data_IF_771299195046
#
_entry.id   IF_771299195046
#
_cell.length_a   1.000
_cell.length_b   1.000
_cell.length_c   1.000
_cell.angle_alpha   90.00
_cell.angle_beta   90.00
_cell.angle_gamma   90.00
#
_symmetry.space_group_name_H-M   'P 1'
#
loop_
_entity.id
_entity.type
_entity.pdbx_description
1 polymer ?
#
# COMPACT_ATOMS: atom_id res chain seq x y z
N UNK A 1 62.02 -14.97 -82.48
CA UNK A 1 62.36 -16.10 -81.56
C UNK A 1 63.46 -13.91 -80.72
N UNK A 2 62.59 -13.86 -79.33
CA UNK A 2 62.49 -14.16 -78.27
C UNK A 2 61.44 -13.60 -77.40
N UNK A 3 60.69 -14.00 -76.51
CA UNK A 3 60.12 -13.46 -75.61
C UNK A 3 60.81 -12.89 -74.59
N UNK A 4 60.20 -12.24 -73.87
CA UNK A 4 60.98 -11.89 -72.50
C UNK A 4 60.08 -11.16 -71.66
N UNK A 5 59.38 -12.02 -71.05
CA UNK A 5 58.36 -10.91 -69.92
C UNK A 5 58.90 -11.39 -68.24
N UNK A 6 59.08 -10.26 -67.53
CA UNK A 6 59.48 -9.22 -66.97
C UNK A 6 58.39 -9.59 -65.63
N UNK A 7 58.35 -11.03 -64.59
CA UNK A 7 57.64 -11.04 -63.63
C UNK A 7 58.20 -10.25 -62.55
N UNK A 8 56.75 -9.64 -61.87
CA UNK A 8 56.55 -8.83 -60.69
C UNK A 8 56.48 -9.69 -59.42
N UNK A 9 57.42 -9.58 -58.61
CA UNK A 9 57.47 -10.44 -57.40
C UNK A 9 56.05 -10.51 -56.24
N UNK A 10 55.63 -11.81 -56.85
CA UNK A 10 54.27 -12.15 -56.19
C UNK A 10 54.36 -12.22 -54.21
N UNK A 11 55.06 -11.37 -53.81
CA UNK A 11 55.24 -11.63 -52.32
C UNK A 11 54.61 -10.38 -51.84
N UNK A 12 54.59 -9.02 -52.36
CA UNK A 12 54.01 -8.10 -51.62
C UNK A 12 52.66 -7.81 -51.79
N UNK A 13 51.89 -8.57 -51.93
CA UNK A 13 50.51 -8.81 -52.37
C UNK A 13 49.40 -8.90 -51.10
N UNK A 14 50.22 -10.28 -50.66
CA UNK A 14 49.53 -10.95 -49.61
C UNK A 14 49.42 -10.29 -48.12
N UNK A 15 50.74 -9.47 -47.96
CA UNK A 15 50.46 -8.50 -46.91
C UNK A 15 50.04 -7.08 -46.75
N UNK A 16 49.10 -6.74 -47.92
CA UNK A 16 48.68 -5.75 -47.78
C UNK A 16 47.31 -5.84 -47.81
N UNK A 17 46.34 -6.97 -48.59
CA UNK A 17 45.63 -7.71 -48.37
C UNK A 17 45.04 -7.66 -46.77
N UNK A 18 46.04 -8.15 -45.67
CA UNK A 18 45.80 -8.46 -44.29
C UNK A 18 45.58 -7.77 -44.02
N UNK A 19 46.04 -5.59 -44.19
CA UNK A 19 45.99 -5.21 -43.58
C UNK A 19 44.97 -4.03 -43.65
N UNK A 20 44.10 -4.38 -44.99
CA UNK A 20 42.96 -3.82 -45.54
C UNK A 20 41.83 -4.36 -44.53
N UNK A 21 41.74 -5.73 -44.62
CA UNK A 21 40.92 -6.60 -43.80
C UNK A 21 40.72 -6.18 -42.29
N UNK A 22 41.91 -5.67 -41.35
CA UNK A 22 42.19 -5.16 -40.35
C UNK A 22 41.12 -3.59 -39.83
N UNK A 23 41.15 -2.75 -41.33
CA UNK A 23 40.69 -1.58 -41.51
C UNK A 23 39.35 -1.43 -40.99
N UNK A 24 38.25 -2.32 -41.67
CA UNK A 24 36.79 -2.86 -42.19
C UNK A 24 36.71 -3.49 -40.33
N UNK A 25 37.15 -3.91 -39.56
CA UNK A 25 36.51 -4.34 -37.98
C UNK A 25 36.14 -2.88 -37.16
N UNK A 26 36.25 -1.77 -37.57
CA UNK A 26 36.28 -0.48 -36.68
C UNK A 26 34.54 0.25 -36.93
N UNK A 27 33.83 -0.32 -37.43
CA UNK A 27 32.36 0.15 -37.64
C UNK A 27 31.42 -1.11 -36.79
N UNK A 28 32.06 -0.99 -35.24
CA UNK A 28 31.04 -1.22 -34.31
C UNK A 28 29.90 -0.37 -33.83
N UNK A 29 29.00 -0.19 -34.50
CA UNK A 29 28.16 0.63 -34.04
C UNK A 29 27.86 0.21 -32.21
N UNK A 30 28.21 1.16 -31.67
CA UNK A 30 27.75 1.20 -30.24
C UNK A 30 26.37 0.57 -30.27
N UNK A 31 26.25 -1.20 -29.79
CA UNK A 31 24.90 -1.72 -29.16
C UNK A 31 24.20 -0.86 -27.98
N UNK A 32 23.76 -0.10 -28.44
CA UNK A 32 22.87 0.96 -27.21
C UNK A 32 22.01 -0.21 -27.17
N UNK A 33 21.99 -1.00 -25.91
CA UNK A 33 20.83 -1.45 -25.52
C UNK A 33 19.52 -0.58 -25.93
N UNK A 34 18.39 -1.54 -26.10
CA UNK A 34 16.72 -0.86 -26.09
C UNK A 34 16.82 -0.25 -24.80
N UNK A 35 16.15 1.19 -25.45
CA UNK A 35 15.97 2.12 -24.36
C UNK A 35 15.61 1.33 -23.17
N UNK A 36 16.14 2.08 -21.84
CA UNK A 36 15.02 1.56 -20.53
C UNK A 36 13.23 1.74 -20.92
N UNK A 37 12.67 0.50 -20.83
CA UNK A 37 11.83 0.43 -20.68
C UNK A 37 10.79 1.40 -19.88
N UNK A 38 10.43 2.64 -20.69
CA UNK A 38 9.33 4.00 -19.85
C UNK A 38 8.38 2.83 -18.98
N UNK A 39 8.55 3.29 -17.36
CA UNK A 39 7.79 2.52 -16.64
C UNK A 39 5.75 2.95 -17.03
N UNK A 40 5.02 1.80 -17.52
CA UNK A 40 3.97 1.88 -18.59
C UNK A 40 3.09 1.39 -17.36
N UNK A 41 1.85 2.09 -17.32
CA UNK A 41 0.72 1.72 -16.30
C UNK A 41 0.21 0.14 -16.93
N UNK A 42 0.39 -0.21 -18.39
CA UNK A 42 0.13 -1.53 -19.09
C UNK A 42 0.94 -2.49 -17.83
N UNK A 43 2.49 -2.02 -17.83
CA UNK A 43 3.20 -3.21 -17.38
C UNK A 43 2.45 -3.56 -15.89
N UNK A 44 2.50 -2.21 -15.41
CA UNK A 44 1.76 -2.48 -13.86
C UNK A 44 0.22 -2.97 -13.72
N UNK A 45 -0.40 -2.79 -14.58
CA UNK A 45 -1.72 -3.84 -15.01
C UNK A 45 -1.95 -4.89 -14.81
N UNK A 46 -0.48 -5.22 -15.80
CA UNK A 46 -0.38 -6.65 -15.90
C UNK A 46 0.00 -7.45 -14.88
N UNK A 47 1.11 -7.08 -14.27
CA UNK A 47 1.28 -7.30 -12.55
C UNK A 47 0.39 -7.31 -11.44
N UNK A 48 -0.66 -6.91 -11.75
CA UNK A 48 -1.87 -6.71 -10.72
C UNK A 48 -2.64 -7.49 -11.03
N UNK A 49 -3.21 -7.86 -12.29
CA UNK A 49 -4.00 -9.01 -13.07
C UNK A 49 -2.85 -10.77 -12.50
N UNK A 50 -2.10 -10.52 -12.20
CA UNK A 50 -1.02 -11.31 -12.15
C UNK A 50 -1.36 -12.23 -10.53
N UNK A 51 -1.40 -10.90 -9.84
CA UNK A 51 -1.04 -11.14 -7.91
C UNK A 51 -0.02 -10.24 -7.65
N UNK A 52 0.74 -10.13 -8.37
CA UNK A 52 2.50 -9.40 -8.63
C UNK A 52 2.15 -7.70 -7.69
N UNK A 53 1.77 -8.04 -6.26
CA UNK A 53 0.87 -6.84 -5.74
C UNK A 53 2.53 -5.54 -6.05
N UNK A 54 3.05 -6.08 -5.21
CA UNK A 54 4.13 -5.15 -5.04
C UNK A 54 4.87 -4.50 -6.36
N UNK A 55 5.17 -5.78 -7.21
CA UNK A 55 5.41 -4.67 -8.07
C UNK A 55 4.61 -4.12 -9.15
N UNK A 56 3.19 -4.45 -8.99
CA UNK A 56 2.37 -3.27 -9.92
C UNK A 56 1.89 -1.62 -9.04
N UNK A 57 2.60 -1.88 -7.76
CA UNK A 57 2.37 -0.96 -6.96
C UNK A 57 3.87 0.18 -6.89
N UNK A 58 5.09 -0.39 -7.58
CA UNK A 58 6.10 0.42 -7.98
C UNK A 58 5.90 0.82 -9.08
N UNK A 59 5.49 0.03 -10.56
CA UNK A 59 5.43 0.48 -11.93
C UNK A 59 4.96 1.73 -11.42
N UNK A 60 3.31 1.47 -10.90
CA UNK A 60 2.39 2.53 -10.87
C UNK A 60 3.29 3.75 -10.34
N UNK A 61 3.75 4.08 -9.47
CA UNK A 61 4.38 4.60 -8.41
C UNK A 61 5.56 5.32 -9.32
N UNK A 62 6.28 4.24 -10.45
CA UNK A 62 7.65 5.29 -11.21
C UNK A 62 6.49 6.05 -11.77
N UNK A 63 5.75 5.01 -12.28
CA UNK A 63 4.66 6.08 -13.69
C UNK A 63 4.48 7.35 -13.40
N UNK A 64 3.90 7.36 -12.17
CA UNK A 64 3.32 8.92 -11.58
C UNK A 64 4.19 10.01 -11.28
N UNK A 65 5.57 9.81 -11.39
CA UNK A 65 6.31 10.72 -11.39
C UNK A 65 6.67 11.66 -12.06
N UNK A 66 6.46 11.02 -13.34
CA UNK A 66 6.47 11.33 -14.89
C UNK A 66 5.18 12.51 -15.66
N UNK A 67 4.14 11.22 -14.84
CA UNK A 67 2.53 12.43 -15.20
C UNK A 67 1.80 12.96 -14.64
N UNK A 68 1.22 14.08 -15.03
CA UNK A 68 0.34 15.31 -14.80
C UNK A 68 -0.52 15.18 -13.25
N UNK A 69 -0.82 16.05 -12.71
CA UNK A 69 -1.07 15.81 -11.71
C UNK A 69 -2.64 14.97 -11.37
N UNK A 70 -3.39 15.15 -12.22
CA UNK A 70 -4.49 14.37 -12.13
C UNK A 70 -4.71 12.61 -11.96
N UNK A 71 -4.10 12.56 -13.54
CA UNK A 71 -2.86 11.30 -13.57
C UNK A 71 -1.89 10.33 -12.52
N UNK A 72 -1.01 11.81 -11.98
CA UNK A 72 -0.42 10.95 -10.83
C UNK A 72 -0.99 10.44 -9.58
N UNK A 73 -2.20 11.17 -9.53
CA UNK A 73 -3.16 11.15 -8.18
C UNK A 73 -3.79 9.73 -8.55
N UNK A 74 -4.62 9.60 -9.83
CA UNK A 74 -4.64 8.30 -9.75
C UNK A 74 -4.03 6.91 -10.27
N UNK A 75 -2.86 6.86 -9.97
CA UNK A 75 -1.59 5.94 -10.01
C UNK A 75 -1.71 6.32 -8.80
N UNK A 76 -1.20 7.06 -7.70
CA UNK A 76 -0.93 7.19 -6.25
C UNK A 76 -2.19 5.89 -6.04
N UNK A 77 -3.50 6.14 -6.29
CA UNK A 77 -4.38 5.68 -6.00
C UNK A 77 -4.53 3.89 -6.17
N UNK A 78 -4.41 3.79 -7.70
CA UNK A 78 -3.91 2.16 -7.95
C UNK A 78 -2.33 1.20 -7.02
N UNK A 79 -1.10 2.69 -6.95
CA UNK A 79 -0.75 1.28 -6.14
C UNK A 79 -0.84 1.38 -4.66
N UNK A 80 -1.14 2.68 -4.06
CA UNK A 80 -1.84 2.61 -2.75
C UNK A 80 -2.83 1.39 -2.52
N UNK A 81 -3.69 1.09 -3.21
CA UNK A 81 -4.47 -0.56 -3.86
C UNK A 81 -3.48 -1.63 -3.89
N UNK A 82 -2.72 -1.67 -4.60
CA UNK A 82 -1.46 -2.65 -4.54
C UNK A 82 -1.07 -3.14 -3.13
N UNK A 83 -0.65 -1.80 -2.43
CA UNK A 83 0.28 -2.05 -1.41
C UNK A 83 -0.99 -2.83 -0.21
N UNK A 84 -2.27 -2.26 -0.05
CA UNK A 84 -2.76 -2.62 0.40
C UNK A 84 -3.45 -4.30 0.45
N UNK A 85 -3.41 -5.38 -1.08
CA UNK A 85 -3.07 -6.38 -1.36
C UNK A 85 -1.91 -7.13 -0.84
N UNK A 86 -0.72 -6.35 -1.02
CA UNK A 86 0.41 -6.97 -0.83
C UNK A 86 0.95 -7.13 0.84
N UNK A 87 -0.30 -6.35 1.63
CA UNK A 87 -0.50 -6.70 3.57
C UNK A 87 0.55 -5.18 3.42
N UNK A 88 1.03 -4.23 2.85
CA UNK A 88 1.85 -3.42 3.43
C UNK A 88 0.92 -1.50 3.12
N UNK A 89 0.41 -2.13 4.59
CA UNK A 89 -0.85 -0.46 4.88
C UNK A 89 0.08 0.44 5.25
N UNK A 90 0.74 0.66 5.80
CA UNK A 90 1.91 2.09 5.86
C UNK A 90 2.49 2.16 4.66
N UNK A 91 2.52 1.36 3.48
CA UNK A 91 3.15 2.52 2.47
C UNK A 91 1.82 2.88 1.74
N UNK A 92 0.58 2.35 1.56
CA UNK A 92 -0.56 2.64 1.35
C UNK A 92 -0.61 4.36 1.80
N UNK A 93 -0.41 4.19 3.06
CA UNK A 93 -0.96 5.53 4.12
C UNK A 93 0.07 6.56 3.58
N UNK A 94 1.27 6.18 3.26
CA UNK A 94 2.53 7.68 3.04
C UNK A 94 1.85 7.77 1.76
N UNK A 95 1.69 6.64 0.37
CA UNK A 95 1.30 7.25 -0.71
C UNK A 95 0.06 8.53 -0.87
N UNK A 96 -0.78 7.67 0.31
CA UNK A 96 -2.54 8.51 -0.37
C UNK A 96 -2.11 10.36 0.49
N UNK A 97 -0.96 10.36 1.54
CA UNK A 97 -1.03 11.64 1.86
C UNK A 97 -0.40 12.73 1.21
N UNK A 98 0.09 12.49 -0.16
CA UNK A 98 -0.35 13.53 -1.15
C UNK A 98 -1.11 13.47 -2.27
N UNK A 99 -2.09 12.79 -2.19
CA UNK A 99 -2.93 13.00 -3.18
C UNK A 99 -4.28 14.71 -2.61
N UNK A 100 -4.07 15.99 -3.38
CA UNK A 100 -5.08 16.39 -3.51
C UNK A 100 -6.24 16.35 -3.88
N UNK A 101 -7.77 16.18 -3.21
CA UNK A 101 -8.43 15.31 -3.43
C UNK A 101 -9.31 16.59 -4.71
N UNK A 102 -9.04 18.11 -4.54
CA UNK A 102 -9.45 18.82 -5.42
C UNK A 102 -9.30 18.11 -6.94
N UNK A 103 -7.85 17.48 -7.64
CA UNK A 103 -8.01 17.01 -8.67
C UNK A 103 -8.59 15.82 -8.81
N UNK A 104 -8.78 15.16 -8.30
CA UNK A 104 -10.10 13.63 -8.15
C UNK A 104 -11.07 13.93 -9.32
N UNK A 105 -11.05 12.99 -10.39
CA UNK A 105 -12.59 12.87 -10.44
C UNK A 105 -13.71 12.33 -9.58
N UNK A 106 -14.60 12.28 -9.80
CA UNK A 106 -15.55 11.21 -9.13
C UNK A 106 -15.14 10.20 -8.98
N UNK A 107 -14.89 9.20 -10.28
CA UNK A 107 -14.22 8.00 -10.00
C UNK A 107 -13.34 7.80 -9.34
N UNK A 108 -12.48 8.50 -9.56
CA UNK A 108 -10.79 8.31 -8.76
C UNK A 108 -11.18 8.27 -7.18
N UNK A 109 -12.17 9.44 -7.00
CA UNK A 109 -12.70 9.97 -5.32
C UNK A 109 -13.18 8.58 -4.24
N UNK A 110 -13.96 8.11 -5.64
CA UNK A 110 -14.51 6.65 -5.05
C UNK A 110 -13.65 6.02 -5.13
N UNK A 111 -12.42 5.81 -6.13
CA UNK A 111 -11.67 4.53 -5.70
C UNK A 111 -11.50 4.97 -4.54
N UNK A 112 -10.35 6.06 -4.20
CA UNK A 112 -9.27 6.82 -2.95
C UNK A 112 -10.36 6.39 -1.49
N UNK A 113 -11.94 6.51 -1.48
CA UNK A 113 -12.39 5.95 -0.30
C UNK A 113 -12.79 4.78 -0.37
N UNK A 114 -12.73 3.82 -1.25
CA UNK A 114 -12.46 2.32 -1.03
C UNK A 114 -11.24 2.22 -0.42
N UNK A 115 -10.08 2.76 -1.03
CA UNK A 115 -8.82 2.24 -0.12
C UNK A 115 -8.95 2.26 1.21
N UNK A 116 -9.34 4.04 1.14
CA UNK A 116 -9.29 4.31 2.46
C UNK A 116 -10.72 3.81 3.94
N UNK A 117 -11.29 3.19 2.84
CA UNK A 117 -12.43 2.00 3.88
C UNK A 117 -11.40 0.82 4.34
N UNK A 118 -10.54 0.48 3.56
CA UNK A 118 -10.14 -0.71 4.26
C UNK A 118 -8.95 -0.61 4.99
N UNK A 119 -8.45 0.51 4.93
CA UNK A 119 -7.30 1.08 6.09
C UNK A 119 -8.03 1.72 7.37
N UNK A 120 -9.48 1.66 6.90
CA UNK A 120 -9.85 2.23 8.06
C UNK A 120 -10.60 0.97 8.87
N UNK A 121 -10.78 0.11 8.49
CA UNK A 121 -11.22 -1.59 8.84
C UNK A 121 -9.76 -2.28 9.25
N UNK A 122 -8.89 -2.20 9.04
CA UNK A 122 -7.67 -2.48 9.41
C UNK A 122 -7.50 -2.16 10.74
N UNK A 123 -7.61 -0.66 10.99
CA UNK A 123 -7.57 -0.09 11.74
C UNK A 123 -8.60 -0.03 12.71
N UNK A 124 -9.07 -0.58 12.55
CA UNK A 124 -10.56 -1.43 13.39
C UNK A 124 -11.72 0.05 13.96
N UNK A 125 -11.49 0.41 12.67
CA UNK A 125 -12.64 1.74 12.45
C UNK A 125 -14.22 1.47 11.82
N UNK A 126 -15.04 0.42 11.94
CA UNK A 126 -15.95 0.02 11.39
C UNK A 126 -16.79 1.38 11.17
N UNK A 127 -17.07 2.45 12.08
CA UNK A 127 -17.91 3.74 11.52
C UNK A 127 -17.55 4.55 10.16
N UNK A 128 -16.46 4.94 10.65
CA UNK A 128 -15.27 5.73 9.09
C UNK A 128 -15.56 5.04 8.04
N UNK A 129 -15.12 3.71 7.76
CA UNK A 129 -15.12 2.75 6.74
C UNK A 129 -16.49 2.81 6.44
N UNK A 130 -17.84 2.47 6.99
CA UNK A 130 -19.00 2.71 6.59
C UNK A 130 -19.41 4.16 6.06
N UNK A 131 -18.69 4.99 6.70
CA UNK A 131 -19.11 6.41 5.72
C UNK A 131 -18.16 6.57 4.45
N UNK A 132 -16.94 6.09 4.65
CA UNK A 132 -16.19 6.20 3.32
C UNK A 132 -16.97 5.22 2.33
N UNK A 133 -17.59 3.89 2.15
CA UNK A 133 -17.64 2.99 1.43
C UNK A 133 -19.25 3.89 0.75
N UNK A 134 -20.26 4.20 2.01
CA UNK A 134 -21.46 5.11 1.45
C UNK A 134 -21.24 6.11 0.14
N UNK A 135 -20.00 6.97 0.79
CA UNK A 135 -19.72 8.21 -0.04
C UNK A 135 -19.05 7.73 -1.21
N UNK A 136 -18.02 6.18 -1.70
CA UNK A 136 -18.21 5.41 -2.42
C UNK A 136 -18.84 5.28 -3.92
N UNK A 137 -19.66 4.97 -3.24
CA UNK A 137 -20.79 3.75 -3.75
C UNK A 137 -21.58 4.12 -5.06
N UNK A 138 -22.16 5.79 -5.28
CA UNK A 138 -22.06 5.96 -6.38
C UNK A 138 -21.85 6.56 -7.82
N UNK A 139 -20.37 6.08 -7.23
CA UNK A 139 -19.06 7.02 -8.58
C UNK A 139 -18.14 5.47 -8.80
N UNK A 140 -18.44 4.56 -8.09
CA UNK A 140 -17.46 3.02 -8.20
C UNK A 140 -17.84 2.66 -9.54
N UNK A 141 -16.09 1.97 -10.01
CA UNK A 141 -16.57 1.57 -11.28
C UNK A 141 -16.67 -0.14 -11.06
N UNK A 142 -17.26 -0.81 -12.02
CA UNK A 142 -17.39 -1.90 -12.16
C UNK A 142 -16.67 -2.87 -11.69
N UNK A 143 -15.18 -2.79 -11.94
CA UNK A 143 -14.37 -3.63 -11.50
C UNK A 143 -13.96 -3.79 -9.61
N UNK A 144 -14.49 -2.71 -9.31
CA UNK A 144 -14.41 -2.07 -7.68
C UNK A 144 -15.46 -2.49 -7.26
N UNK A 145 -16.75 -3.29 -7.34
CA UNK A 145 -17.90 -3.56 -6.69
C UNK A 145 -17.92 -5.05 -6.33
N UNK A 146 -16.89 -6.29 -6.26
CA UNK A 146 -16.75 -7.52 -4.95
C UNK A 146 -15.90 -6.76 -4.41
N UNK A 147 -15.02 -6.22 -4.46
CA UNK A 147 -14.17 -5.72 -3.46
C UNK A 147 -14.68 -4.64 -2.50
N UNK A 148 -15.87 -3.72 -3.11
CA UNK A 148 -16.75 -3.22 -2.24
C UNK A 148 -17.59 -3.59 -1.58
N UNK A 149 -18.21 -5.42 -2.16
CA UNK A 149 -19.17 -5.71 -1.09
C UNK A 149 -18.53 -6.62 -0.18
N UNK A 150 -17.12 -6.77 -0.42
CA UNK A 150 -16.14 -7.55 0.72
C UNK A 150 -16.27 -6.49 2.42
N UNK A 151 -15.60 -5.35 1.63
CA UNK A 151 -15.07 -4.64 2.59
C UNK A 151 -16.90 -4.25 3.49
N UNK A 152 -17.57 -3.69 2.99
CA UNK A 152 -19.37 -4.07 3.40
C UNK A 152 -19.43 -4.65 4.30
N UNK A 153 -19.47 -5.87 4.11
CA UNK A 153 -19.70 -7.24 5.08
C UNK A 153 -18.32 -7.23 5.92
N UNK A 154 -17.23 -6.67 5.31
CA UNK A 154 -16.73 -6.78 6.55
C UNK A 154 -16.82 -5.70 7.80
N UNK A 155 -17.00 -4.48 7.28
CA UNK A 155 -17.31 -3.05 7.75
C UNK A 155 -18.49 -3.78 8.93
N UNK A 156 -19.73 -4.31 8.96
CA UNK A 156 -21.50 -4.98 9.26
C UNK A 156 -20.57 -5.81 10.51
N UNK A 157 -19.92 -6.98 9.76
CA UNK A 157 -19.20 -7.91 10.77
C UNK A 157 -18.75 -7.23 11.85
N UNK A 158 -17.83 -5.96 12.43
CA UNK A 158 -16.75 -5.49 13.05
C UNK A 158 -18.17 -4.82 14.05
N UNK A 159 -19.01 -3.77 13.38
CA UNK A 159 -20.23 -2.87 13.69
C UNK A 159 -20.91 -4.32 14.87
N UNK A 160 -20.95 -5.18 14.32
CA UNK A 160 -21.96 -6.13 15.40
C UNK A 160 -21.51 -6.82 16.30
N UNK A 161 -20.13 -6.61 16.48
CA UNK A 161 -19.15 -7.41 17.34
C UNK A 161 -19.50 -6.73 18.74
N UNK A 162 -19.71 -7.48 19.38
CA UNK A 162 -20.16 -7.68 21.29
C UNK A 162 -18.55 -6.67 21.43
N UNK A 163 -17.06 -7.11 21.21
CA UNK A 163 -16.05 -6.59 21.84
C UNK A 163 -16.06 -4.86 21.44
N UNK A 164 -16.37 -4.67 19.71
CA UNK A 164 -16.59 -2.96 19.57
C UNK A 164 -17.38 -2.33 20.00
N UNK A 165 -18.52 -2.98 20.20
CA UNK A 165 -19.50 -2.13 21.59
C UNK A 165 -19.30 -1.42 22.56
N UNK A 166 -18.24 -2.47 23.45
CA UNK A 166 -17.73 -2.07 24.72
C UNK A 166 -16.62 -1.07 24.36
N UNK A 167 -15.80 -1.81 23.26
CA UNK A 167 -14.97 -0.08 22.95
C UNK A 167 -15.49 1.14 22.35
N UNK A 168 -16.38 0.93 21.92
CA UNK A 168 -17.12 2.33 21.45
C UNK A 168 -17.65 3.02 22.60
N UNK A 169 -18.57 2.19 23.12
CA UNK A 169 -18.76 2.64 24.74
C UNK A 169 -18.13 2.99 25.66
N UNK A 170 -16.76 2.66 25.60
CA UNK A 170 -15.42 3.00 26.13
C UNK A 170 -15.05 3.91 25.64
N UNK A 171 -14.47 4.69 24.58
CA UNK A 171 -14.35 5.58 23.91
C UNK A 171 -14.95 7.05 24.00
N UNK A 172 -16.39 6.61 24.27
CA UNK A 172 -17.53 8.09 24.30
C UNK A 172 -17.42 8.27 25.71
N UNK A 173 -17.42 7.14 26.53
CA UNK A 173 -16.79 7.59 27.95
C UNK A 173 -15.73 8.60 28.31
N UNK A 174 -14.16 7.96 27.75
CA UNK A 174 -13.40 8.45 28.09
C UNK A 174 -13.86 10.25 27.62
N UNK A 175 -14.20 10.51 25.94
CA UNK A 175 -14.30 12.05 25.65
C UNK A 175 -15.16 12.72 26.61
N UNK A 176 -16.18 12.02 27.59
CA UNK A 176 -17.07 13.01 27.76
C UNK A 176 -16.17 13.36 29.31
N UNK A 177 -15.17 12.58 30.07
CA UNK A 177 -14.19 13.07 30.60
C UNK A 177 -13.64 14.07 30.54
N UNK A 178 -13.78 15.29 30.84
CA UNK A 178 -13.41 16.30 30.96
C UNK A 178 -12.04 16.47 32.21
N UNK A 179 -12.27 15.65 33.38
CA UNK A 179 -11.44 15.87 34.61
C UNK A 179 -11.70 14.33 34.91
N UNK A 180 -10.40 13.45 35.61
CA UNK A 180 -10.85 12.55 36.29
C UNK A 180 -11.71 12.16 37.53
N UNK A 181 -12.81 11.22 36.98
CA UNK A 181 -13.97 10.51 37.99
C UNK A 181 -13.53 9.43 38.25
N UNK A 182 -13.79 8.97 39.59
CA UNK A 182 -13.53 7.58 40.25
C UNK A 182 -14.64 6.70 39.65
N UNK A 183 -15.74 7.10 39.86
CA UNK A 183 -17.16 6.36 39.30
C UNK A 183 -16.59 6.02 37.50
N UNK A 184 -16.67 7.15 36.67
CA UNK A 184 -16.32 7.07 35.88
C UNK A 184 -14.99 6.16 35.17
N UNK A 185 -13.92 6.11 35.94
CA UNK A 185 -12.95 5.22 35.57
C UNK A 185 -13.11 4.03 36.16
N UNK A 186 -13.92 3.74 37.00
CA UNK A 186 -14.67 2.08 37.51
C UNK A 186 -15.30 1.49 36.19
N UNK A 187 -15.83 2.45 35.61
CA UNK A 187 -17.17 1.54 34.69
C UNK A 187 -16.59 1.49 33.31
N UNK A 188 -15.34 2.15 33.27
CA UNK A 188 -14.58 2.17 32.10
C UNK A 188 -13.82 0.79 32.52
N UNK A 189 -13.34 0.73 33.06
CA UNK A 189 -12.50 -0.57 33.42
C UNK A 189 -13.77 -2.01 33.45
N UNK A 190 -14.42 -1.53 33.60
CA UNK A 190 -15.70 -2.89 33.35
C UNK A 190 -16.21 -3.16 32.11
N UNK A 191 -16.75 -2.02 31.33
CA UNK A 191 -16.55 -2.17 29.68
C UNK A 191 -15.03 -2.70 29.52
N UNK A 192 -14.37 -2.41 29.59
CA UNK A 192 -12.96 -3.36 28.85
C UNK A 192 -12.47 -4.47 29.19
N UNK A 193 -13.16 -4.73 30.54
CA UNK A 193 -13.28 -6.78 31.26
C UNK A 193 -14.09 -7.36 29.64
N UNK A 194 -14.69 -7.02 29.38
CA UNK A 194 -15.25 -7.71 28.21
C UNK A 194 -14.62 -7.52 26.85
N UNK A 195 -13.58 -6.75 26.48
CA UNK A 195 -12.69 -6.64 25.49
C UNK A 195 -11.66 -7.73 25.53
N UNK A 196 -11.08 -8.36 24.44
CA UNK A 196 -9.96 -9.11 24.62
C UNK A 196 -8.92 -9.13 24.82
N UNK A 197 -8.09 -9.62 25.44
CA UNK A 197 -6.71 -8.96 25.61
C UNK A 197 -5.49 -8.63 24.38
N UNK A 198 -5.75 -9.55 23.43
CA UNK A 198 -5.37 -9.45 22.15
C UNK A 198 -5.72 -8.01 21.28
N UNK A 199 -7.48 -8.03 21.44
CA UNK A 199 -8.06 -6.75 21.38
C UNK A 199 -7.51 -5.49 21.91
N UNK A 200 -6.83 -5.23 23.22
CA UNK A 200 -6.85 -4.60 23.78
C UNK A 200 -5.25 -3.99 23.21
N UNK A 201 -4.50 -5.30 23.33
CA UNK A 201 -2.77 -5.10 22.82
C UNK A 201 -2.77 -4.29 21.23
N UNK A 202 -3.75 -4.79 20.23
CA UNK A 202 -3.46 -4.27 19.03
C UNK A 202 -3.84 -3.19 19.31
N UNK A 203 -4.63 -2.51 20.15
CA UNK A 203 -5.45 -1.30 20.33
C UNK A 203 -4.37 0.09 21.07
N UNK A 204 -3.57 -0.69 21.79
CA UNK A 204 -2.50 0.04 22.48
C UNK A 204 -1.84 0.72 21.65
N UNK A 205 -1.42 0.06 20.98
CA UNK A 205 -0.04 -0.09 20.23
C UNK A 205 -0.43 0.61 18.93
N UNK A 206 -1.72 1.56 19.08
CA UNK A 206 -2.03 2.53 17.92
C UNK A 206 -2.07 3.77 18.19
N UNK A 207 -0.98 4.80 18.47
CA UNK A 207 -0.90 6.02 19.16
C UNK A 207 -1.72 7.11 18.30
N UNK A 208 -2.48 6.96 16.85
CA UNK A 208 -3.08 7.85 15.87
C UNK A 208 -4.26 7.92 16.82
N UNK A 209 -5.23 6.72 17.30
CA UNK A 209 -5.92 6.94 17.96
C UNK A 209 -5.97 7.78 19.08
N UNK A 210 -7.52 8.26 19.90
CA UNK A 210 -7.49 9.38 20.66
C UNK A 210 -6.08 8.58 22.04
N UNK A 211 -5.53 9.97 22.34
CA UNK A 211 -4.47 9.42 23.23
C UNK A 211 -4.94 9.34 24.89
N UNK A 212 -6.19 9.79 24.88
CA UNK A 212 -6.69 9.38 26.45
C UNK A 212 -7.45 8.02 26.42
N UNK A 213 -7.72 7.77 25.49
CA UNK A 213 -8.50 6.28 25.66
C UNK A 213 -7.37 5.21 25.74
N UNK A 214 -6.29 5.30 24.58
CA UNK A 214 -4.83 4.32 24.54
C UNK A 214 -4.23 4.75 26.13
N UNK A 215 -4.26 5.17 27.07
CA UNK A 215 -3.92 5.12 28.23
C UNK A 215 -4.57 4.33 28.99
N UNK A 216 -5.91 4.14 28.50
CA UNK A 216 -7.03 3.16 29.26
C UNK A 216 -6.88 1.89 28.63
N UNK A 217 -6.29 1.68 27.74
CA UNK A 217 -6.92 0.30 26.97
C UNK A 217 -5.23 -0.51 27.52
N UNK A 218 -4.00 0.31 27.57
CA UNK A 218 -2.81 0.18 28.22
C UNK A 218 -2.86 -0.41 29.24
N UNK A 219 -3.41 0.62 30.48
CA UNK A 219 -3.68 0.35 32.01
C UNK A 219 -4.52 -1.05 31.99
N UNK A 220 -5.55 -1.31 31.33
CA UNK A 220 -6.29 -2.86 31.30
C UNK A 220 -5.72 -3.70 30.32
N UNK A 221 -4.56 -3.78 29.76
CA UNK A 221 -4.12 -4.71 29.42
C UNK A 221 -2.92 -5.32 31.11
N UNK A 222 -2.28 -4.09 31.34
CA UNK A 222 -1.17 -4.78 32.50
C UNK A 222 -1.68 -4.87 33.39
N UNK A 223 -3.24 -4.33 33.81
CA UNK A 223 -3.62 -4.69 35.15
C UNK A 223 -3.88 -6.32 34.95
N UNK A 224 -4.48 -6.63 33.55
CA UNK A 224 -4.76 -8.39 33.31
C UNK A 224 -3.04 -9.14 33.08
N UNK A 225 -2.38 -8.76 32.74
CA UNK A 225 -1.06 -9.44 32.35
C UNK A 225 -0.72 -9.48 33.99
N UNK A 226 -0.59 -8.44 34.97
CA UNK A 226 0.05 -8.72 36.18
C UNK A 226 -1.20 -9.10 37.52
N UNK A 227 -2.47 -9.29 36.62
CA UNK A 227 -3.42 -9.80 38.27
C UNK A 227 -3.82 -11.49 37.96
N UNK A 228 -3.35 -11.91 36.90
CA UNK A 228 -3.40 -13.18 36.81
C UNK A 228 -2.21 -14.12 37.28
N UNK A 229 -2.39 -14.23 38.83
CA UNK A 229 -1.92 -15.32 39.37
C UNK A 229 -2.16 -15.07 41.06
N UNK A 230 -2.94 -15.96 41.56
CA UNK A 230 -3.37 -16.67 42.83
C UNK A 230 -2.97 -17.80 42.90
N UNK A 231 -1.60 -17.78 42.38
CA UNK A 231 -1.27 -19.70 42.52
C UNK A 231 -1.99 -20.12 43.96
N UNK A 232 -2.05 -21.24 43.90
CA UNK A 232 -3.13 -21.63 44.54
C UNK A 232 -2.30 -21.28 45.99
N UNK A 233 -2.99 -21.32 47.57
CA UNK A 233 -2.48 -21.13 48.80
C UNK A 233 -3.36 -22.78 49.00
N UNK A 234 -2.92 -23.69 49.34
CA UNK A 234 -3.24 -25.09 50.29
C UNK A 234 -3.78 -24.52 51.40
#
# INVERSE_FOLDING_TARGET
>A
MSRNETLLPARRVGALALYLAWLLAACATPDWGPPPETPSAAGAESAFAAGDFEQAATLWQEHAVDSGPAEAASLRISAADAWLLAGRPDRAEELLRWIERSNLTARDRARLDLVLADLALRANRPDEAATLLRQASPALPAASRSRFDELQARAQRQLTDPAMRDLSRAATQVEGMGFYDVRAALELMRVLENVSSGELAIRAENPRADRQLTGWLDLALVIRQHLVRPEGVG
#
